data_IF_690741202651
#
_entry.id   IF_690741202651
#
_cell.length_a   1.000
_cell.length_b   1.000
_cell.length_c   1.000
_cell.angle_alpha   90.00
_cell.angle_beta   90.00
_cell.angle_gamma   90.00
#
_symmetry.space_group_name_H-M   'P 1'
#
loop_
_entity.id
_entity.type
_entity.pdbx_description
1 polymer ?
#
# COMPACT_ATOMS: atom_id res chain seq x y z
N UNK A 1 7.64 4.96 -5.27
CA UNK A 1 6.94 6.00 -4.70
C UNK A 1 7.84 7.32 -3.72
N UNK A 2 8.71 7.10 -3.81
CA UNK A 2 9.48 8.47 -3.16
C UNK A 2 9.47 9.47 -4.21
N UNK A 3 9.34 9.07 -5.56
CA UNK A 3 8.80 10.19 -6.76
C UNK A 3 7.85 11.63 -5.90
N UNK A 4 6.72 11.08 -5.60
CA UNK A 4 5.68 11.52 -4.92
C UNK A 4 6.24 13.16 -4.10
N UNK A 5 7.06 12.90 -3.39
CA UNK A 5 7.92 13.65 -2.46
C UNK A 5 8.76 14.99 -2.99
N UNK A 6 9.03 13.78 -4.04
CA UNK A 6 10.22 14.84 -5.19
C UNK A 6 9.55 16.21 -5.22
N UNK A 7 8.31 15.88 -5.86
CA UNK A 7 7.28 16.96 -6.87
C UNK A 7 6.62 17.77 -5.69
N UNK A 8 6.84 17.20 -4.55
CA UNK A 8 5.86 18.66 -3.20
C UNK A 8 7.04 19.08 -2.93
N UNK A 9 8.05 18.52 -3.19
CA UNK A 9 9.63 19.55 -2.69
C UNK A 9 9.42 20.98 -3.51
N UNK A 10 9.94 20.37 -5.34
CA UNK A 10 9.53 21.78 -5.90
C UNK A 10 8.33 22.69 -6.15
N UNK A 11 7.60 22.00 -5.21
CA UNK A 11 6.63 23.32 -5.14
C UNK A 11 7.27 24.63 -4.31
N UNK A 12 7.30 25.48 -4.67
CA UNK A 12 8.20 26.98 -4.17
C UNK A 12 7.05 27.84 -3.75
N UNK A 13 6.60 27.89 -2.30
CA UNK A 13 5.77 28.58 -1.48
C UNK A 13 4.61 27.90 -1.75
N UNK A 14 4.22 27.05 -1.94
CA UNK A 14 2.90 26.54 -2.42
C UNK A 14 2.40 26.50 -4.07
N UNK A 15 3.69 27.08 -4.69
CA UNK A 15 2.79 27.54 -6.37
C UNK A 15 3.33 26.49 -7.43
N UNK A 16 2.30 26.05 -8.29
CA UNK A 16 2.88 25.10 -9.07
C UNK A 16 3.72 26.11 -10.51
N UNK A 17 4.43 25.94 -10.45
CA UNK A 17 5.11 26.79 -11.77
C UNK A 17 5.82 25.51 -13.19
N UNK A 18 5.23 24.25 -12.79
CA UNK A 18 6.07 23.28 -13.57
C UNK A 18 5.26 23.22 -15.05
N UNK A 19 3.79 24.28 -15.31
CA UNK A 19 2.86 24.22 -16.10
C UNK A 19 1.52 23.40 -15.48
N UNK A 20 0.68 23.35 -16.49
CA UNK A 20 -0.53 22.69 -16.27
C UNK A 20 -0.51 20.85 -16.72
N UNK A 21 0.25 21.01 -18.03
CA UNK A 21 -0.17 19.62 -18.47
C UNK A 21 0.95 19.01 -17.58
N UNK A 22 2.11 19.53 -16.58
CA UNK A 22 3.01 18.32 -15.91
C UNK A 22 2.55 18.35 -14.46
N UNK A 23 1.02 19.22 -13.96
CA UNK A 23 0.39 19.15 -13.37
C UNK A 23 -0.72 17.67 -13.08
N UNK A 24 -1.45 18.32 -14.17
CA UNK A 24 -2.29 16.74 -14.76
C UNK A 24 -1.59 15.46 -14.59
N UNK A 25 -0.99 15.68 -15.30
CA UNK A 25 0.31 14.45 -15.43
C UNK A 25 0.29 13.46 -13.88
N UNK A 26 1.28 14.91 -13.30
CA UNK A 26 1.62 14.63 -11.88
C UNK A 26 0.62 13.68 -10.67
N UNK A 27 -0.07 14.46 -10.92
CA UNK A 27 -1.45 14.35 -10.12
C UNK A 27 -1.97 12.52 -10.52
N UNK A 28 -2.00 12.23 -12.21
CA UNK A 28 -2.25 10.94 -12.72
C UNK A 28 -1.33 10.06 -12.12
N UNK A 29 -0.09 10.21 -11.63
CA UNK A 29 0.84 9.50 -12.01
C UNK A 29 0.39 8.99 -10.14
N UNK A 30 0.57 10.23 -9.76
CA UNK A 30 0.39 10.12 -7.98
C UNK A 30 -0.81 9.20 -7.62
N UNK A 31 -2.20 9.34 -8.60
CA UNK A 31 -2.93 8.38 -8.17
C UNK A 31 -2.86 7.02 -8.69
N UNK A 32 -2.40 6.80 -9.86
CA UNK A 32 -1.59 4.94 -10.46
C UNK A 32 -0.93 4.57 -9.26
N UNK A 33 0.18 5.26 -8.60
CA UNK A 33 1.07 4.87 -7.80
C UNK A 33 0.19 4.37 -5.99
N UNK A 34 -0.55 5.31 -6.16
CA UNK A 34 -1.50 5.29 -4.51
C UNK A 34 -2.20 3.38 -4.93
N UNK A 35 -3.01 3.71 -6.05
CA UNK A 35 -3.91 2.46 -6.24
C UNK A 35 -3.18 1.26 -6.44
N UNK A 36 -2.31 1.13 -7.49
CA UNK A 36 -1.03 0.07 -7.32
C UNK A 36 -0.47 -0.55 -6.35
N UNK A 37 0.04 0.60 -5.02
CA UNK A 37 0.15 0.14 -3.70
C UNK A 37 -0.76 -0.39 -2.99
N UNK A 38 -2.06 0.25 -2.72
CA UNK A 38 -3.58 -0.82 -2.09
C UNK A 38 -3.42 -1.91 -2.70
N UNK A 39 -3.74 -2.60 -4.29
CA UNK A 39 -3.84 -3.37 -4.91
C UNK A 39 -2.22 -4.44 -4.63
N UNK A 40 -1.53 -3.99 -4.05
CA UNK A 40 -0.11 -4.70 -3.90
C UNK A 40 -0.24 -4.95 -1.95
N UNK A 41 -0.96 -4.15 -1.42
CA UNK A 41 -1.50 -4.37 -0.15
C UNK A 41 -2.11 -5.73 0.16
N UNK A 42 -3.17 -5.80 -0.73
CA UNK A 42 -4.34 -6.73 -0.94
C UNK A 42 -3.60 -7.94 -1.45
N UNK A 43 -2.68 -7.92 -2.63
CA UNK A 43 -1.96 -9.52 -2.61
C UNK A 43 -1.22 -10.01 -1.67
N UNK A 44 -0.47 -9.45 -1.22
CA UNK A 44 0.46 -9.47 0.09
C UNK A 44 -0.59 -10.28 0.90
N UNK A 45 -1.65 -9.31 1.46
CA UNK A 45 -2.16 -10.03 2.43
C UNK A 45 -3.18 -11.75 1.96
N UNK A 46 -3.24 -11.66 0.86
CA UNK A 46 -3.88 -13.02 0.50
C UNK A 46 -2.81 -14.23 -0.05
N UNK A 47 -1.65 -13.52 -0.20
CA UNK A 47 -0.50 -14.23 -0.27
C UNK A 47 -0.22 -15.10 1.12
N UNK A 48 -0.37 -14.05 2.27
CA UNK A 48 -0.51 -14.40 3.97
C UNK A 48 -1.33 -15.40 4.12
N UNK A 49 -2.52 -15.20 3.76
CA UNK A 49 -3.78 -15.80 3.89
C UNK A 49 -3.59 -17.52 3.54
N UNK A 50 -2.83 -17.58 2.09
CA UNK A 50 -2.78 -18.53 1.80
C UNK A 50 -1.29 -19.58 2.31
N UNK A 51 -0.90 -19.03 2.48
CA UNK A 51 0.55 -19.52 3.12
C UNK A 51 0.33 -20.13 5.09
N UNK A 52 -0.61 -19.06 5.61
CA UNK A 52 -0.92 -19.26 6.63
C UNK A 52 -2.03 -20.80 7.12
N UNK A 53 -3.21 -20.45 6.09
CA UNK A 53 -4.24 -21.48 5.80
C UNK A 53 -4.47 -22.71 5.34
N UNK A 54 -3.05 -22.46 4.00
CA UNK A 54 -3.37 -23.59 3.27
C UNK A 54 -1.57 -24.01 2.98
N UNK A 55 -0.88 -24.46 4.12
CA UNK A 55 0.44 -24.66 3.77
C UNK A 55 0.70 -25.16 2.78
N UNK A 56 0.05 -26.58 2.89
CA UNK A 56 0.30 -27.89 2.16
C UNK A 56 0.52 -27.39 0.50
N UNK A 57 -0.72 -26.27 0.21
CA UNK A 57 -0.97 -25.94 -1.45
C UNK A 57 -0.45 -24.37 -1.79
N UNK A 58 0.75 -24.12 -0.55
CA UNK A 58 1.32 -23.10 -1.03
C UNK A 58 1.69 -22.74 -2.18
N UNK A 59 2.54 -23.74 -2.39
CA UNK A 59 3.96 -24.24 -3.28
C UNK A 59 3.28 -24.14 -4.73
N UNK A 60 2.40 -25.00 -4.73
CA UNK A 60 1.95 -25.35 -6.16
C UNK A 60 0.57 -23.65 -6.24
N UNK A 61 0.23 -23.24 -5.48
CA UNK A 61 -1.05 -22.30 -5.94
C UNK A 61 0.05 -20.79 -6.29
N UNK A 62 1.18 -20.37 -5.24
CA UNK A 62 1.93 -19.23 -5.62
C UNK A 62 3.00 -19.37 -6.12
N UNK A 63 2.51 -19.13 -7.54
CA UNK A 63 4.21 -19.27 -8.53
C UNK A 63 4.69 -17.77 -8.55
N UNK A 64 5.98 -17.61 -9.16
CA UNK A 64 6.34 -16.40 -9.56
C UNK A 64 6.13 -15.78 -10.50
N UNK A 65 6.13 -16.40 -11.70
CA UNK A 65 5.02 -16.25 -12.91
C UNK A 65 3.55 -15.62 -12.61
N UNK A 66 2.91 -16.12 -11.89
CA UNK A 66 1.63 -15.67 -11.55
C UNK A 66 1.34 -14.73 -10.53
N UNK A 67 1.75 -14.31 -10.03
CA UNK A 67 2.57 -13.49 -9.26
C UNK A 67 2.76 -11.78 -9.90
N UNK A 68 3.67 -11.93 -10.41
CA UNK A 68 4.33 -11.08 -11.35
C UNK A 68 3.18 -10.48 -12.41
N UNK A 69 2.27 -11.48 -13.35
CA UNK A 69 1.14 -11.66 -14.09
C UNK A 69 0.00 -10.46 -12.89
N UNK A 70 -0.39 -10.97 -11.30
CA UNK A 70 -1.11 -10.45 -10.98
C UNK A 70 -0.65 -8.67 -10.77
N UNK A 71 0.72 -8.35 -10.33
CA UNK A 71 1.10 -7.45 -10.10
C UNK A 71 1.10 -6.53 -11.50
N UNK A 72 1.24 -6.54 -12.48
CA UNK A 72 1.15 -6.41 -14.01
C UNK A 72 -0.17 -5.89 -14.25
N UNK A 73 -1.41 -6.52 -13.73
CA UNK A 73 -2.40 -6.47 -13.91
C UNK A 73 -3.55 -5.59 -12.84
N UNK A 74 -2.53 -5.53 -11.85
CA UNK A 74 -3.19 -4.33 -10.77
C UNK A 74 -2.48 -2.83 -11.35
N UNK A 75 -1.19 -3.05 -12.14
CA UNK A 75 -0.74 -1.91 -12.66
C UNK A 75 -1.13 -1.13 -13.63
N UNK A 76 -1.78 -1.73 -14.85
CA UNK A 76 -2.93 -2.01 -15.73
C UNK A 76 -3.88 -1.65 -15.39
N UNK A 77 -4.72 -2.30 -14.81
CA UNK A 77 -6.29 -1.72 -13.80
C UNK A 77 -6.33 0.08 -13.03
N UNK A 78 -4.95 -0.04 -12.56
CA UNK A 78 -4.24 1.13 -11.80
C UNK A 78 -4.14 2.33 -12.66
N UNK A 79 -3.88 2.40 -14.05
CA UNK A 79 -3.40 3.25 -14.89
C UNK A 79 -4.97 3.37 -15.64
N UNK A 80 -5.33 2.48 -16.19
CA UNK A 80 -7.24 2.44 -16.60
C UNK A 80 -7.69 3.54 -16.10
N UNK A 81 -8.40 2.52 -14.43
CA UNK A 81 -8.83 3.32 -13.99
C UNK A 81 -8.77 4.92 -13.56
N UNK A 82 -7.65 5.47 -13.32
CA UNK A 82 -7.46 6.50 -13.25
C UNK A 82 -7.17 7.45 -14.15
N UNK A 83 -6.76 6.77 -15.48
CA UNK A 83 -7.31 7.55 -17.10
C UNK A 83 -8.25 8.02 -17.05
N UNK A 84 -9.61 6.59 -16.94
CA UNK A 84 -10.81 7.29 -17.11
C UNK A 84 -11.30 8.19 -16.32
N UNK A 85 -10.82 8.15 -14.83
CA UNK A 85 -11.66 9.13 -13.33
C UNK A 85 -11.27 10.47 -13.87
N UNK A 86 -10.21 10.65 -14.44
CA UNK A 86 -8.94 12.00 -14.82
C UNK A 86 -9.54 12.18 -15.88
N UNK A 87 -10.12 11.69 -17.06
CA UNK A 87 -10.09 12.05 -18.59
C UNK A 87 -10.69 13.38 -18.79
N UNK A 88 -11.17 14.03 -18.17
CA UNK A 88 -11.89 15.73 -18.69
C UNK A 88 -10.68 16.26 -17.80
N UNK A 89 -9.99 16.47 -16.82
CA UNK A 89 -8.66 16.61 -16.34
C UNK A 89 -7.74 16.47 -17.22
N UNK A 90 -7.63 15.38 -18.33
CA UNK A 90 -6.38 15.25 -19.12
C UNK A 90 -6.58 15.83 -20.71
N UNK A 91 -8.23 16.42 -20.71
CA UNK A 91 -8.36 17.06 -22.22
C UNK A 91 -8.46 18.69 -21.98
N UNK A 92 -8.78 19.00 -20.93
CA UNK A 92 -8.48 20.75 -20.62
C UNK A 92 -7.19 20.83 -19.56
N UNK A 93 -6.29 20.34 -19.30
CA UNK A 93 -5.32 20.92 -18.42
C UNK A 93 -5.32 22.46 -18.17
N UNK A 94 -5.75 22.47 -16.59
CA UNK A 94 -5.40 23.81 -15.79
C UNK A 94 -6.49 24.85 -16.34
N UNK A 95 -7.90 24.08 -17.15
CA UNK A 95 -9.59 24.42 -16.88
C UNK A 95 -9.98 24.98 -15.73
N UNK A 96 -9.50 24.42 -14.36
CA UNK A 96 -9.93 24.49 -13.19
C UNK A 96 -8.89 25.50 -12.22
N UNK A 97 -8.09 26.06 -12.62
CA UNK A 97 -6.99 26.84 -12.24
C UNK A 97 -7.52 28.07 -11.61
N UNK A 98 -7.39 28.52 -10.47
CA UNK A 98 -8.37 30.19 -10.26
C UNK A 98 -7.60 31.03 -10.42
N UNK A 99 -6.15 30.65 -10.23
CA UNK A 99 -5.07 31.66 -10.11
C UNK A 99 -3.37 30.96 -10.83
N UNK A 100 -2.28 31.84 -11.11
CA UNK A 100 -1.30 31.14 -11.78
C UNK A 100 -0.50 30.35 -10.55
N UNK A 101 -0.03 29.25 -10.73
CA UNK A 101 0.67 28.10 -9.60
C UNK A 101 -0.67 27.47 -8.47
N UNK A 102 -2.03 27.24 -9.06
CA UNK A 102 -2.65 26.27 -8.62
C UNK A 102 -2.17 25.34 -9.39
N UNK A 103 -2.73 23.73 -8.78
CA UNK A 103 -3.25 22.56 -9.73
C UNK A 103 -4.25 21.84 -8.71
N UNK A 104 -5.36 22.34 -9.13
CA UNK A 104 -6.77 21.85 -8.84
C UNK A 104 -7.30 20.69 -10.24
N UNK A 105 -7.86 19.53 -9.39
CA UNK A 105 -8.60 18.93 -10.71
C UNK A 105 -10.12 18.79 -9.91
N UNK A 106 -10.95 18.84 -11.43
CA UNK A 106 -12.38 18.51 -11.03
C UNK A 106 -12.53 17.24 -11.10
N UNK A 107 -13.48 16.70 -10.04
CA UNK A 107 -13.54 15.71 -9.45
C UNK A 107 -15.39 15.37 -9.14
N UNK A 108 -16.10 15.43 -10.16
CA UNK A 108 -17.83 15.02 -10.18
C UNK A 108 -17.51 14.48 -8.64
N UNK A 109 -18.84 14.34 -7.93
CA UNK A 109 -19.50 13.34 -6.72
C UNK A 109 -19.27 11.75 -6.94
N UNK A 110 -19.87 11.51 -8.40
CA UNK A 110 -19.98 10.60 -8.48
C UNK A 110 -18.43 9.87 -8.61
N UNK A 111 -17.57 10.44 -9.50
CA UNK A 111 -16.81 10.10 -9.14
C UNK A 111 -15.38 10.10 -8.06
N UNK A 112 -15.88 10.72 -7.81
CA UNK A 112 -15.36 10.80 -6.30
C UNK A 112 -15.75 9.45 -5.39
N UNK A 113 -16.93 9.07 -5.34
CA UNK A 113 -17.75 8.24 -4.81
C UNK A 113 -17.00 6.35 -5.26
N UNK A 114 -16.78 6.77 -6.75
CA UNK A 114 -15.93 5.77 -7.20
C UNK A 114 -14.51 5.29 -6.88
N UNK A 115 -14.13 6.47 -6.79
CA UNK A 115 -12.46 6.61 -5.86
C UNK A 115 -12.66 5.82 -4.96
N UNK A 116 -13.55 6.38 -3.92
CA UNK A 116 -13.19 6.07 -2.51
C UNK A 116 -13.49 4.73 -2.35
N UNK A 117 -14.64 3.87 -2.97
CA UNK A 117 -14.78 2.60 -2.87
C UNK A 117 -13.93 2.08 -3.61
N UNK A 118 -13.14 2.15 -4.53
CA UNK A 118 -12.28 1.59 -5.31
C UNK A 118 -10.82 1.34 -4.52
N UNK A 119 -10.31 2.74 -3.66
CA UNK A 119 -9.25 2.90 -3.20
C UNK A 119 -9.16 2.58 -1.52
N UNK A 120 -10.65 2.42 -0.91
CA UNK A 120 -10.15 2.84 0.13
C UNK A 120 -11.19 1.13 0.76
N UNK A 121 -12.63 1.93 0.52
CA UNK A 121 -13.75 0.50 1.15
C UNK A 121 -13.52 -0.64 0.48
N UNK A 122 -13.20 -1.49 -0.81
CA UNK A 122 -12.70 -2.65 -1.03
C UNK A 122 -12.05 -3.31 -0.20
N UNK A 123 -10.75 -2.46 -0.51
CA UNK A 123 -9.41 -3.00 -0.21
C UNK A 123 -9.80 -3.09 1.34
N UNK A 124 -9.89 -2.49 1.83
CA UNK A 124 -10.08 -2.79 3.31
C UNK A 124 -10.84 -3.62 4.00
N UNK A 125 -12.44 -4.11 3.37
CA UNK A 125 -13.62 -4.81 3.75
C UNK A 125 -12.52 -6.21 3.39
N UNK A 126 -11.88 -6.71 2.11
CA UNK A 126 -10.86 -7.54 1.45
C UNK A 126 -9.90 -7.57 2.92
N UNK A 127 -9.06 -6.87 2.71
CA UNK A 127 -7.96 -7.12 4.08
C UNK A 127 -8.45 -7.65 5.40
N UNK A 128 -9.40 -6.53 5.94
CA UNK A 128 -10.12 -7.51 7.31
C UNK A 128 -10.98 -8.49 7.10
N UNK A 129 -11.85 -9.15 6.07
CA UNK A 129 -12.16 -10.32 6.33
C UNK A 129 -11.24 -11.55 6.18
N UNK A 130 -9.68 -11.48 5.63
CA UNK A 130 -8.42 -11.86 5.18
C UNK A 130 -7.95 -12.78 6.66
N UNK A 131 -7.77 -10.99 7.69
CA UNK A 131 -7.40 -11.13 8.65
C UNK A 131 -7.79 -11.72 9.58
N UNK A 132 -9.37 -11.50 9.78
CA UNK A 132 -10.39 -12.20 10.76
C UNK A 132 -9.83 -13.77 10.74
N UNK A 133 -10.27 -14.54 9.19
CA UNK A 133 -9.86 -15.56 8.53
C UNK A 133 -8.36 -16.10 9.15
N UNK A 134 -7.65 -15.61 9.23
CA UNK A 134 -6.12 -15.89 9.88
C UNK A 134 -6.11 -15.86 11.43
N UNK A 135 -6.56 -15.00 11.86
CA UNK A 135 -7.17 -15.01 13.44
C UNK A 135 -7.80 -16.46 14.59
N UNK A 136 -8.42 -16.69 12.96
CA UNK A 136 -10.09 -17.76 13.35
C UNK A 136 -8.92 -19.40 13.07
N UNK A 137 -7.83 -19.11 12.29
CA UNK A 137 -7.56 -20.47 11.86
C UNK A 137 -6.13 -20.66 13.24
N UNK A 138 -5.53 -19.23 13.43
CA UNK A 138 -4.71 -19.53 13.94
C UNK A 138 -5.15 -19.53 15.38
N UNK A 139 -6.28 -19.10 16.12
CA UNK A 139 -6.63 -19.70 17.33
C UNK A 139 -7.09 -21.02 17.27
N UNK A 140 -7.90 -21.58 16.31
CA UNK A 140 -8.25 -23.04 15.91
C UNK A 140 -7.10 -24.01 15.94
N UNK A 141 -5.67 -23.74 15.58
CA UNK A 141 -4.65 -24.78 15.66
C UNK A 141 -4.20 -24.38 16.79
N UNK A 142 -4.15 -23.45 17.99
CA UNK A 142 -3.67 -23.67 18.81
C UNK A 142 -4.33 -24.07 20.01
N UNK A 143 -5.76 -24.19 19.75
CA UNK A 143 -6.80 -25.31 20.47
C UNK A 143 -6.30 -26.65 20.25
N UNK A 144 -6.75 -26.73 19.09
CA UNK A 144 -6.30 -28.10 18.60
C UNK A 144 -4.57 -28.79 18.69
N UNK A 145 -3.49 -27.61 19.04
CA UNK A 145 -2.50 -28.00 19.81
C UNK A 145 -2.31 -28.74 21.43
N UNK A 146 -3.60 -28.01 22.10
CA UNK A 146 -3.74 -28.00 23.03
C UNK A 146 -4.23 -29.61 23.93
N UNK A 147 -4.96 -30.56 22.75
CA UNK A 147 -5.49 -31.53 22.82
C UNK A 147 -4.57 -32.84 23.23
N UNK A 148 -3.07 -32.17 22.38
CA UNK A 148 -2.39 -33.18 21.98
C UNK A 148 -0.61 -33.72 22.39
N UNK A 149 -0.97 -32.99 23.54
CA UNK A 149 0.61 -33.00 24.60
C UNK A 149 0.54 -34.35 25.27
N UNK A 150 0.92 -35.26 24.75
CA UNK A 150 1.25 -36.75 25.09
C UNK A 150 1.65 -37.32 24.20
N UNK A 151 2.26 -37.01 22.79
CA UNK A 151 3.08 -38.00 21.92
C UNK A 151 4.10 -37.64 21.09
N UNK A 152 4.40 -35.68 20.41
CA UNK A 152 5.00 -35.92 19.59
C UNK A 152 5.98 -34.93 19.91
N UNK A 153 7.24 -34.97 20.35
CA UNK A 153 8.42 -33.94 20.36
C UNK A 153 9.11 -33.94 19.42
N UNK A 154 8.21 -33.42 17.95
CA UNK A 154 8.55 -32.89 16.64
C UNK A 154 7.19 -31.97 15.61
N UNK A 155 7.80 -30.84 15.65
CA UNK A 155 7.39 -29.84 14.91
C UNK A 155 5.76 -28.85 15.28
N UNK A 156 5.78 -28.70 16.63
CA UNK A 156 5.18 -27.48 17.56
C UNK A 156 5.54 -26.21 17.20
N UNK A 157 6.73 -25.69 16.84
CA UNK A 157 7.98 -24.89 16.48
C UNK A 157 7.41 -23.96 15.31
N UNK A 158 5.91 -24.56 13.78
CA UNK A 158 6.01 -24.34 12.93
C UNK A 158 5.41 -22.73 12.16
N UNK A 159 4.56 -22.28 13.39
CA UNK A 159 3.35 -20.92 13.26
C UNK A 159 3.94 -20.16 13.86
N UNK A 160 4.87 -19.62 14.68
CA UNK A 160 5.38 -18.46 15.40
C UNK A 160 6.20 -17.38 14.20
N UNK A 161 6.56 -18.18 13.16
CA UNK A 161 7.78 -17.13 12.56
C UNK A 161 6.55 -16.15 11.22
N UNK A 162 5.45 -17.34 11.02
CA UNK A 162 4.44 -16.77 10.20
C UNK A 162 2.98 -15.86 10.78
N UNK A 163 2.91 -16.32 11.81
CA UNK A 163 2.33 -15.51 12.85
C UNK A 163 2.63 -14.08 13.16
N UNK A 164 3.69 -14.01 13.61
CA UNK A 164 4.61 -12.75 13.68
C UNK A 164 4.90 -11.78 12.15
N UNK A 165 4.49 -12.48 11.19
CA UNK A 165 4.70 -11.81 9.71
C UNK A 165 2.84 -11.57 9.18
N UNK A 166 2.27 -12.02 9.61
CA UNK A 166 0.35 -11.28 9.61
C UNK A 166 1.20 -10.32 10.55
N UNK A 167 1.07 -10.43 11.92
CA UNK A 167 0.96 -9.46 12.98
C UNK A 167 1.28 -7.99 11.99
N UNK A 168 3.03 -8.59 11.94
CA UNK A 168 3.24 -6.81 11.00
C UNK A 168 2.79 -6.62 10.12
N UNK A 169 2.25 -7.04 8.69
CA UNK A 169 0.99 -6.91 7.88
C UNK A 169 0.11 -6.03 8.73
N UNK A 170 -0.65 -6.53 9.64
CA UNK A 170 -1.55 -5.96 10.53
C UNK A 170 -1.01 -4.67 10.50
N UNK A 171 0.06 -4.37 11.31
CA UNK A 171 0.63 -2.84 12.01
C UNK A 171 0.90 -2.31 9.93
N UNK A 172 1.10 -2.82 9.02
CA UNK A 172 1.21 -2.08 7.43
C UNK A 172 -0.82 -1.13 7.26
N UNK A 173 -1.33 -2.24 7.50
CA UNK A 173 -3.00 -1.86 7.38
C UNK A 173 -3.36 -0.90 7.87
N UNK A 174 -3.19 -0.86 9.52
CA UNK A 174 -3.26 -0.01 10.63
C UNK A 174 -2.38 1.46 9.97
N UNK A 175 -1.10 1.48 9.74
CA UNK A 175 -0.29 2.46 9.59
C UNK A 175 -1.28 3.32 8.18
N UNK A 176 -1.67 2.58 6.93
CA UNK A 176 -2.17 2.70 5.71
C UNK A 176 -3.79 3.55 6.09
N UNK A 177 -4.04 3.26 6.79
CA UNK A 177 -5.39 3.35 7.20
C UNK A 177 -5.43 5.13 7.86
N UNK A 178 -4.47 4.50 8.81
CA UNK A 178 -4.30 6.73 9.94
C UNK A 178 -3.86 7.68 8.87
N UNK A 179 -2.94 7.28 7.31
CA UNK A 179 -2.73 8.26 6.39
C UNK A 179 -3.71 8.63 5.83
N UNK A 180 -4.57 7.27 5.37
CA UNK A 180 -5.53 7.75 4.12
C UNK A 180 -6.53 7.82 4.87
N UNK A 181 -7.18 7.88 5.74
CA UNK A 181 -8.93 8.04 6.49
C UNK A 181 -9.16 9.26 6.28
N UNK A 182 -7.74 10.10 7.11
CA UNK A 182 -8.20 11.38 7.05
C UNK A 182 -8.09 11.85 5.80
N UNK A 183 -7.86 11.80 4.73
CA UNK A 183 -8.05 12.36 3.25
C UNK A 183 -9.61 12.17 3.09
N UNK A 184 -10.23 11.33 3.15
CA UNK A 184 -11.12 10.67 2.27
C UNK A 184 -12.46 11.12 3.57
N UNK A 185 -12.25 11.22 4.78
CA UNK A 185 -13.38 11.92 5.70
C UNK A 185 -13.20 13.86 5.28
N UNK A 186 -12.24 14.02 4.92
CA UNK A 186 -12.21 15.45 4.12
C UNK A 186 -12.73 16.09 3.52
N UNK A 187 -12.48 14.83 2.06
CA UNK A 187 -13.45 14.95 0.76
C UNK A 187 -14.45 14.73 1.07
N UNK A 188 -15.66 14.17 1.91
CA UNK A 188 -16.56 13.71 2.34
C UNK A 188 -17.21 14.65 3.24
N UNK A 189 -16.85 15.33 4.14
CA UNK A 189 -17.12 16.84 4.89
C UNK A 189 -17.08 17.85 4.38
N UNK A 190 -16.16 18.21 3.20
CA UNK A 190 -16.07 19.36 2.26
C UNK A 190 -17.30 20.21 1.13
N UNK A 191 -18.03 18.74 1.10
CA UNK A 191 -19.04 18.93 0.56
C UNK A 191 -20.28 19.89 1.55
N UNK A 192 -20.45 19.61 2.44
CA UNK A 192 -20.67 20.22 3.39
C UNK A 192 -20.55 21.42 4.52
N UNK A 193 -19.31 21.68 4.52
CA UNK A 193 -18.76 22.88 5.03
C UNK A 193 -17.65 23.92 4.46
N UNK A 194 -17.60 24.95 4.90
CA UNK A 194 -16.04 25.44 3.98
C UNK A 194 -14.52 25.17 5.32
N UNK A 195 -13.92 24.58 4.32
CA UNK A 195 -12.74 24.41 5.04
C UNK A 195 -11.49 25.28 4.34
N UNK A 196 -10.31 25.59 5.62
CA UNK A 196 -9.82 26.16 5.39
C UNK A 196 -8.38 25.82 4.66
N UNK A 197 -7.42 26.21 3.63
CA UNK A 197 -6.12 25.65 2.58
C UNK A 197 -5.38 24.89 3.70
N UNK A 198 -5.23 25.67 5.18
CA UNK A 198 -4.12 24.96 5.60
C UNK A 198 -4.40 23.62 6.41
N UNK A 199 -5.80 23.17 6.59
CA UNK A 199 -6.11 22.03 6.86
C UNK A 199 -6.01 20.60 5.53
N UNK A 200 -6.34 21.22 4.31
CA UNK A 200 -6.51 20.53 2.90
C UNK A 200 -4.58 20.09 2.87
N UNK A 201 -3.71 21.02 3.58
CA UNK A 201 -2.42 21.01 3.32
C UNK A 201 -2.19 19.47 4.30
N UNK A 202 -2.33 19.88 5.64
CA UNK A 202 -2.33 18.68 6.46
C UNK A 202 -2.48 17.68 5.97
N UNK A 203 -3.68 17.06 5.77
CA UNK A 203 -4.64 16.07 5.36
C UNK A 203 -3.52 15.20 4.00
N UNK A 204 -3.15 15.88 2.56
CA UNK A 204 -2.40 16.05 1.91
C UNK A 204 -0.96 15.29 2.18
N UNK A 205 -0.36 15.75 3.48
CA UNK A 205 0.90 15.67 4.25
C UNK A 205 0.36 14.59 4.77
N UNK A 206 -0.27 14.30 5.03
CA UNK A 206 -0.31 12.75 5.90
C UNK A 206 -1.00 11.43 4.82
N UNK A 207 -1.11 12.12 3.74
CA UNK A 207 -1.68 10.94 3.13
C UNK A 207 -0.32 10.64 2.06
N UNK A 208 0.36 11.54 2.40
CA UNK A 208 1.86 11.45 1.36
C UNK A 208 2.89 10.68 2.18
N UNK A 209 3.07 11.10 3.54
CA UNK A 209 3.32 9.89 4.71
C UNK A 209 2.94 8.40 4.32
N UNK A 210 2.31 7.87 3.92
CA UNK A 210 2.04 6.50 3.81
C UNK A 210 3.07 5.85 2.68
N UNK A 211 3.94 6.85 1.97
CA UNK A 211 4.71 6.15 1.29
C UNK A 211 5.97 6.38 1.90
N UNK A 212 5.99 7.08 2.48
CA UNK A 212 7.64 7.01 3.08
C UNK A 212 7.65 5.82 4.79
N UNK A 213 6.46 5.42 4.93
CA UNK A 213 6.38 4.32 6.10
C UNK A 213 6.81 3.24 5.72
N UNK A 214 6.50 2.63 4.03
CA UNK A 214 6.38 1.40 3.66
C UNK A 214 7.82 0.98 4.06
N UNK A 215 8.99 1.26 3.78
CA UNK A 215 10.28 1.04 3.75
C UNK A 215 10.46 1.01 5.40
N UNK A 216 10.06 1.91 6.30
CA UNK A 216 10.42 1.95 7.43
C UNK A 216 9.57 0.76 8.73
N UNK A 217 8.49 0.49 7.77
CA UNK A 217 7.70 -0.59 8.42
C UNK A 217 8.17 -1.81 8.02
N UNK A 218 8.76 -1.97 6.63
CA UNK A 218 9.78 -3.04 6.27
C UNK A 218 11.31 -3.21 6.90
N UNK A 219 11.86 -2.28 7.20
CA UNK A 219 12.98 -2.56 7.91
C UNK A 219 12.67 -2.29 9.44
N UNK A 220 11.35 -2.18 10.04
CA UNK A 220 11.56 -2.17 11.89
C UNK A 220 10.77 -4.19 11.90
N UNK A 221 9.96 -4.34 10.97
CA UNK A 221 9.03 -5.11 11.17
C UNK A 221 9.49 -6.35 10.84
N UNK A 222 11.13 -6.50 9.30
CA UNK A 222 11.24 -8.01 9.22
C UNK A 222 12.81 -7.97 9.40
N UNK A 223 12.85 -8.58 10.44
CA UNK A 223 14.33 -9.04 10.71
C UNK A 223 15.78 -9.51 9.03
N UNK A 224 15.17 -10.06 8.66
CA UNK A 224 15.83 -10.40 6.86
C UNK A 224 16.25 -8.57 6.22
N UNK A 225 14.73 -8.44 6.04
CA UNK A 225 15.58 -7.13 5.26
C UNK A 225 16.21 -5.88 6.36
N UNK A 226 16.31 -6.12 7.34
CA UNK A 226 17.56 -5.32 8.40
C UNK A 226 18.99 -6.18 7.41
N UNK A 227 19.27 -7.27 7.46
CA UNK A 227 20.22 -8.43 7.73
C UNK A 227 20.40 -7.79 5.91
N UNK A 228 19.50 -7.96 4.89
CA UNK A 228 19.60 -7.48 3.66
C UNK A 228 20.27 -5.78 3.12
N UNK A 229 19.37 -5.33 3.82
CA UNK A 229 20.23 -3.60 3.99
C UNK A 229 21.33 -3.48 4.35
N UNK A 230 21.99 -4.47 5.86
CA UNK A 230 23.00 -4.14 6.15
C UNK A 230 24.30 -4.86 5.13
N UNK A 231 23.81 -5.71 4.41
CA UNK A 231 24.84 -6.88 3.41
C UNK A 231 25.16 -5.74 2.11
N UNK A 232 24.01 -4.58 1.66
CA UNK A 232 24.10 -3.96 0.80
C UNK A 232 24.87 -2.55 1.70
N UNK A 233 24.52 -2.08 2.66
CA UNK A 233 25.94 -1.04 2.65
C UNK A 233 26.85 -0.95 3.16
N UNK A 234 27.14 -2.55 3.65
CA UNK A 234 28.77 -2.98 3.97
C UNK A 234 29.53 -3.34 2.86
N UNK A 235 28.21 -3.78 1.46
CA UNK A 235 29.26 -3.59 0.49
C UNK A 235 29.15 -5.51 0.23
N UNK A 236 29.29 -5.67 1.07
CA UNK A 236 29.49 -7.43 1.18
C UNK A 236 28.57 -8.14 -0.41
N UNK A 237 27.88 -7.92 -1.10
CA UNK A 237 27.21 -8.15 -2.00
C UNK A 237 28.11 -7.74 -3.11
N UNK A 238 29.06 -7.32 -2.85
CA UNK A 238 30.75 -7.02 -4.13
C UNK A 238 31.26 -8.56 -4.12
N UNK A 239 31.58 -9.28 -3.06
CA UNK A 239 31.86 -10.14 -2.50
C UNK A 239 31.83 -11.41 -3.05
N UNK A 240 33.22 -11.96 -3.97
CA UNK A 240 32.60 -13.26 -4.13
C UNK A 240 31.94 -14.27 -4.01
N UNK A 241 30.70 -14.76 -4.30
CA UNK A 241 30.28 -15.94 -3.28
C UNK A 241 29.20 -15.39 -2.57
N UNK A 242 28.95 -13.96 -2.48
CA UNK A 242 27.43 -13.44 -2.00
C UNK A 242 26.24 -14.04 -2.71
N UNK A 243 26.19 -14.72 -3.84
CA UNK A 243 25.18 -15.63 -4.11
C UNK A 243 24.96 -16.53 -2.68
N UNK A 244 25.16 -16.90 -1.87
CA UNK A 244 25.48 -18.21 -0.77
C UNK A 244 24.51 -17.60 0.58
N UNK A 245 24.51 -15.90 0.81
CA UNK A 245 24.69 -15.88 1.90
C UNK A 245 23.48 -16.24 2.17
N UNK A 246 22.80 -16.79 3.64
CA UNK A 246 21.55 -17.26 4.02
C UNK A 246 21.05 -16.06 4.47
N UNK A 247 19.55 -15.27 3.75
CA UNK A 247 19.00 -14.43 4.39
C UNK A 247 18.01 -14.69 5.41
N UNK A 248 17.71 -15.91 5.66
CA UNK A 248 16.63 -16.49 6.62
C UNK A 248 17.16 -15.95 8.21
#
# INVERSE_FOLDING_TARGET
MGLNTIFQIIMIDGCWLLGDLMCSFWLILSAILFLASIGTMVLISVDRYVAICYPLHYFTKIKTKRVQVCVCLCWMFAASLNSLLLKNNLQHPGRYNSCIGECVIDINYITSLLDLIVTFIFPITVIVILYIRIFVVAVYQARAMRSHIAVVTTKATVKKPEMKAARNLGVVVVVFLICVCPYYCFVLTSQNNVYTTSSLTIVIWLFNCNSCLNPLIYATLYPWFRKSIKVIATLEILKPGSCRTNML
#
